data_IF_685800303515
#
_entry.id   IF_685800303515
#
_cell.length_a   1.000
_cell.length_b   1.000
_cell.length_c   1.000
_cell.angle_alpha   90.00
_cell.angle_beta   90.00
_cell.angle_gamma   90.00
#
_symmetry.space_group_name_H-M   'P 1'
#
loop_
_entity.id
_entity.type
_entity.pdbx_description
1 polymer ?
#
# COMPACT_ATOMS: atom_id res chain seq x y z
N UNK A 1 -24.03 8.20 -18.58
CA UNK A 1 -22.83 8.36 -18.24
C UNK A 1 -22.93 9.54 -17.67
N UNK A 2 -21.57 9.01 -16.82
CA UNK A 2 -20.92 10.38 -15.33
C UNK A 2 -19.26 10.07 -15.13
N UNK A 3 -19.72 10.94 -14.22
CA UNK A 3 -17.69 11.24 -13.73
C UNK A 3 -18.01 11.21 -12.43
N UNK A 4 -17.22 10.91 -11.89
CA UNK A 4 -17.02 10.84 -10.58
C UNK A 4 -15.68 11.39 -10.34
N UNK A 5 -15.68 12.45 -9.71
CA UNK A 5 -13.94 12.44 -8.82
C UNK A 5 -13.92 13.47 -7.67
N UNK A 6 -12.85 12.53 -6.81
CA UNK A 6 -12.92 13.02 -5.29
C UNK A 6 -11.50 12.75 -4.68
N UNK A 7 -10.66 13.27 -3.86
CA UNK A 7 -9.76 13.56 -3.07
C UNK A 7 -10.02 13.57 -1.62
N UNK A 8 -8.87 12.83 -0.94
CA UNK A 8 -9.16 12.55 0.22
C UNK A 8 -7.42 12.66 0.99
N UNK A 9 -7.64 12.92 2.32
CA UNK A 9 -6.59 12.99 3.17
C UNK A 9 -6.95 12.57 4.41
N UNK A 10 -5.39 11.77 5.13
CA UNK A 10 -5.37 11.13 6.66
C UNK A 10 -4.51 11.60 7.22
N UNK A 11 -4.48 12.18 8.38
CA UNK A 11 -3.66 12.54 9.61
C UNK A 11 -3.72 11.19 10.65
N UNK A 12 -2.61 10.68 10.91
CA UNK A 12 -2.12 9.66 11.95
C UNK A 12 -1.41 10.46 12.58
N UNK A 13 -1.65 10.25 14.19
CA UNK A 13 -0.41 10.11 15.40
C UNK A 13 -1.00 9.34 16.08
N UNK A 14 0.66 8.64 16.51
CA UNK A 14 0.36 7.61 17.62
C UNK A 14 1.62 7.58 18.29
N UNK A 15 1.87 7.20 19.84
CA UNK A 15 2.90 6.88 20.45
C UNK A 15 3.27 5.83 20.17
N UNK A 16 4.34 4.86 20.09
CA UNK A 16 4.65 3.47 19.68
C UNK A 16 4.90 3.26 20.99
N UNK A 17 5.53 4.05 21.98
CA UNK A 17 5.97 3.47 23.43
C UNK A 17 5.74 4.07 24.57
N UNK A 18 5.11 3.74 25.44
CA UNK A 18 5.09 4.57 26.75
C UNK A 18 6.04 4.94 27.45
N UNK A 19 7.19 3.65 27.95
CA UNK A 19 8.01 3.30 28.41
C UNK A 19 9.13 2.98 28.09
N UNK A 20 10.57 3.07 28.44
CA UNK A 20 11.86 2.35 27.92
C UNK A 20 12.67 2.31 29.12
N UNK A 21 13.74 1.01 29.13
CA UNK A 21 14.32 0.86 30.27
C UNK A 21 16.09 0.94 29.63
N UNK A 22 16.61 1.97 30.33
CA UNK A 22 18.42 1.71 30.33
C UNK A 22 18.61 1.87 31.46
N UNK A 23 19.54 1.22 31.68
CA UNK A 23 20.31 0.64 32.98
C UNK A 23 19.46 0.33 34.25
N UNK A 24 18.28 -0.57 33.89
CA UNK A 24 17.34 -1.08 34.94
C UNK A 24 16.61 0.08 35.59
N UNK A 25 16.99 1.08 34.71
CA UNK A 25 15.78 1.94 35.62
C UNK A 25 14.49 2.52 34.42
N UNK A 26 13.38 2.66 34.72
CA UNK A 26 12.31 2.71 33.48
C UNK A 26 11.78 4.14 34.03
N UNK A 27 12.00 4.70 32.55
CA UNK A 27 11.69 6.02 31.55
C UNK A 27 9.96 6.29 31.45
N UNK A 28 9.33 7.19 31.42
CA UNK A 28 8.64 7.48 30.95
C UNK A 28 8.88 8.21 29.62
N UNK A 29 7.80 7.56 28.77
CA UNK A 29 8.49 8.59 26.88
C UNK A 29 7.18 8.69 26.72
N UNK A 30 6.96 9.45 25.68
CA UNK A 30 6.00 9.68 24.65
C UNK A 30 5.75 10.24 23.44
N UNK A 31 7.27 10.43 22.66
CA UNK A 31 7.15 10.78 21.36
C UNK A 31 6.51 9.99 20.14
N UNK A 32 5.77 10.87 19.80
CA UNK A 32 4.87 10.43 18.88
C UNK A 32 5.27 10.63 17.26
N UNK A 33 5.03 9.16 16.44
CA UNK A 33 4.99 9.44 14.76
C UNK A 33 3.47 9.81 14.21
N UNK A 34 3.96 10.88 13.40
CA UNK A 34 2.80 11.78 13.10
C UNK A 34 2.92 11.30 11.50
N UNK A 35 2.21 11.16 10.58
CA UNK A 35 1.69 10.55 9.11
C UNK A 35 0.73 11.54 8.39
N UNK A 36 0.74 12.07 7.54
CA UNK A 36 -0.05 12.60 6.35
C UNK A 36 -0.15 11.69 5.21
N UNK A 37 -1.44 11.43 4.76
CA UNK A 37 -1.46 10.46 3.49
C UNK A 37 -2.63 11.18 2.59
N UNK A 38 -2.46 11.70 1.52
CA UNK A 38 -3.30 11.90 0.48
C UNK A 38 -3.71 10.64 -0.61
N UNK A 39 -5.05 11.25 -1.39
CA UNK A 39 -5.49 10.35 -2.16
C UNK A 39 -6.18 10.95 -3.17
N UNK A 40 -6.07 10.92 -4.57
CA UNK A 40 -7.13 11.46 -5.60
C UNK A 40 -7.59 10.09 -6.46
N UNK A 41 -9.07 9.87 -6.90
CA UNK A 41 -9.19 9.61 -7.74
C UNK A 41 -10.45 9.84 -8.77
N UNK A 42 -10.69 8.81 -9.78
CA UNK A 42 -11.52 8.72 -10.86
C UNK A 42 -12.38 8.13 -11.20
N UNK A 43 -13.83 8.35 -11.28
CA UNK A 43 -14.50 6.85 -11.72
C UNK A 43 -15.55 7.86 -12.82
N UNK A 44 -15.02 7.09 -14.58
CA UNK A 44 -16.58 7.10 -15.36
C UNK A 44 -17.19 5.87 -15.39
N UNK A 45 -18.49 6.02 -15.87
CA UNK A 45 -19.60 4.76 -15.63
C UNK A 45 -20.54 5.48 -16.77
N UNK A 46 -20.91 4.34 -17.80
CA UNK A 46 -21.49 4.14 -18.76
C UNK A 46 -22.77 2.86 -18.92
N UNK A 47 -23.20 2.89 -19.86
CA UNK A 47 -24.15 1.42 -20.20
C UNK A 47 -22.73 0.66 -20.58
N UNK A 48 -21.88 0.89 -21.15
CA UNK A 48 -20.85 -0.19 -21.17
C UNK A 48 -19.51 -0.08 -20.77
N UNK A 49 -19.00 0.76 -20.30
CA UNK A 49 -17.26 1.38 -19.86
C UNK A 49 -17.70 1.27 -18.27
N UNK A 50 -16.60 0.79 -17.72
CA UNK A 50 -16.59 1.65 -16.19
C UNK A 50 -15.29 1.42 -16.26
N UNK A 51 -14.26 3.00 -15.85
CA UNK A 51 -13.18 3.12 -16.13
C UNK A 51 -13.58 4.10 -14.88
N UNK A 52 -11.94 3.33 -13.44
CA UNK A 52 -12.20 3.71 -12.05
C UNK A 52 -10.31 3.58 -11.93
N UNK A 53 -9.64 4.92 -12.19
CA UNK A 53 -8.28 4.99 -11.62
C UNK A 53 -8.13 6.17 -9.91
N UNK A 54 -7.37 5.57 -9.47
CA UNK A 54 -6.56 6.05 -7.90
C UNK A 54 -4.99 6.17 -7.97
N UNK A 55 -4.72 7.22 -7.41
CA UNK A 55 -3.55 7.44 -7.02
C UNK A 55 -3.22 7.47 -5.43
N UNK A 56 -2.79 7.07 -4.76
CA UNK A 56 -2.34 7.18 -2.99
C UNK A 56 -1.03 7.72 -2.64
N UNK A 57 -0.66 8.58 -1.85
CA UNK A 57 0.60 8.98 -1.40
C UNK A 57 0.70 8.37 0.22
N UNK A 58 1.01 7.32 0.47
CA UNK A 58 0.46 6.53 2.19
C UNK A 58 1.61 6.72 3.09
N UNK A 59 1.31 7.08 3.82
CA UNK A 59 2.45 7.78 4.75
C UNK A 59 1.88 6.84 6.33
N UNK A 60 2.55 5.67 6.61
CA UNK A 60 2.18 4.84 7.70
C UNK A 60 0.54 4.28 7.88
N UNK A 61 0.24 4.09 6.42
CA UNK A 61 -1.02 3.63 6.59
C UNK A 61 -0.96 1.75 6.97
N UNK A 62 -0.47 1.12 7.84
CA UNK A 62 -0.45 -0.43 8.04
C UNK A 62 -1.46 -0.98 8.98
N UNK A 63 -2.29 0.04 9.86
CA UNK A 63 -3.58 0.10 10.15
C UNK A 63 -4.78 -0.18 8.92
N UNK A 64 -4.89 -0.32 7.50
CA UNK A 64 -5.08 -0.27 6.73
C UNK A 64 -4.60 -1.40 5.73
N UNK A 65 -3.92 -2.79 6.47
CA UNK A 65 -3.35 -3.47 5.74
C UNK A 65 -2.72 -3.06 4.76
N UNK A 66 -1.97 -1.91 4.44
CA UNK A 66 -1.13 -1.34 3.41
C UNK A 66 0.30 -1.87 3.95
N UNK A 67 0.95 -1.87 2.56
CA UNK A 67 2.89 -1.73 3.01
C UNK A 67 3.15 -0.38 3.64
N UNK A 68 3.95 -0.41 4.86
CA UNK A 68 4.37 1.17 5.44
C UNK A 68 4.75 0.46 6.56
N UNK A 69 5.47 1.63 7.97
CA UNK A 69 5.46 1.67 8.85
C UNK A 69 6.33 3.47 9.66
N UNK A 70 7.57 2.87 10.24
CA UNK A 70 8.25 3.83 10.38
C UNK A 70 9.57 3.35 10.58
N UNK A 71 10.23 4.32 10.89
CA UNK A 71 12.00 3.93 11.44
C UNK A 71 12.41 5.18 12.68
N UNK A 72 13.00 4.53 13.38
CA UNK A 72 13.91 5.50 14.63
C UNK A 72 15.05 6.35 13.93
N UNK A 73 14.78 7.62 14.02
CA UNK A 73 16.02 8.35 13.60
C UNK A 73 16.77 8.97 14.65
N UNK A 74 16.10 8.78 15.77
CA UNK A 74 16.83 9.33 16.98
C UNK A 74 16.89 8.78 18.12
N UNK A 75 18.01 8.69 18.76
CA UNK A 75 17.53 7.79 20.41
C UNK A 75 18.17 8.89 21.59
N UNK A 76 17.76 9.14 22.45
CA UNK A 76 18.04 9.85 23.85
C UNK A 76 18.90 9.06 24.19
N UNK A 77 20.35 8.69 24.78
CA UNK A 77 20.66 7.89 25.31
C UNK A 77 20.95 7.69 27.03
N UNK A 78 20.20 8.62 27.44
CA UNK A 78 19.28 8.87 29.21
C UNK A 78 18.24 8.30 28.97
N UNK A 79 17.40 8.63 28.76
CA UNK A 79 15.53 7.98 28.93
C UNK A 79 15.19 7.08 27.57
N UNK A 80 16.14 6.45 26.40
CA UNK A 80 16.28 5.22 25.49
C UNK A 80 14.69 6.34 24.99
N UNK A 81 14.15 7.38 24.69
CA UNK A 81 12.84 7.47 23.87
C UNK A 81 13.75 8.25 22.62
N UNK A 82 12.66 7.71 21.69
CA UNK A 82 13.35 7.38 20.37
C UNK A 82 12.46 8.17 19.36
N UNK A 83 13.06 9.09 18.79
CA UNK A 83 12.64 9.90 17.78
C UNK A 83 11.75 9.13 16.37
N UNK A 84 10.91 9.36 15.56
CA UNK A 84 10.45 8.72 14.15
C UNK A 84 10.37 9.46 13.13
N UNK A 85 10.64 8.44 11.90
CA UNK A 85 10.06 9.38 10.82
C UNK A 85 9.02 8.44 9.80
N UNK A 86 8.09 8.55 9.48
CA UNK A 86 7.34 7.63 9.03
C UNK A 86 7.57 7.42 7.78
N UNK A 87 7.26 5.80 6.78
CA UNK A 87 8.09 5.38 5.71
C UNK A 87 6.68 6.12 4.73
N UNK A 88 6.74 6.32 3.58
CA UNK A 88 5.98 6.88 2.54
C UNK A 88 6.46 5.95 1.51
N UNK A 89 5.06 5.56 0.88
CA UNK A 89 4.65 4.60 -0.28
C UNK A 89 3.25 5.39 -1.04
N UNK A 90 3.70 5.01 -2.52
CA UNK A 90 2.70 5.62 -3.26
C UNK A 90 2.16 3.89 -4.41
N UNK A 91 1.14 4.61 -4.46
CA UNK A 91 0.55 3.45 -4.90
C UNK A 91 -0.56 4.12 -6.06
N UNK A 92 -0.72 3.63 -7.41
CA UNK A 92 -1.70 3.70 -8.16
C UNK A 92 -2.52 2.52 -8.38
N UNK A 93 -3.84 2.52 -9.28
CA UNK A 93 -4.22 1.69 -9.71
C UNK A 93 -5.16 2.14 -11.00
N UNK A 94 -5.06 1.48 -12.51
CA UNK A 94 -6.13 2.09 -12.76
C UNK A 94 -6.60 0.24 -13.26
N UNK A 95 -8.44 0.88 -13.46
CA UNK A 95 -9.12 -0.54 -13.84
C UNK A 95 -10.34 -0.25 -14.81
N UNK A 96 -10.22 -1.15 -15.73
CA UNK A 96 -11.37 -1.00 -17.31
C UNK A 96 -12.45 -2.45 -17.04
N UNK A 97 -13.33 -1.77 -17.67
CA UNK A 97 -14.10 -2.83 -17.65
C UNK A 97 -14.97 -2.38 -18.70
N UNK A 98 -15.76 -3.01 -19.73
CA UNK A 98 -16.07 -3.44 -21.09
C UNK A 98 -17.11 -4.26 -20.94
N UNK A 99 -18.53 -3.80 -21.66
CA UNK A 99 -19.28 -4.46 -22.03
C UNK A 99 -20.74 -4.98 -20.85
N UNK A 100 -21.58 -5.90 -21.65
CA UNK A 100 -23.00 -5.97 -21.02
C UNK A 100 -22.68 -7.30 -20.45
N UNK A 101 -23.12 -8.31 -21.47
CA UNK A 101 -23.66 -9.59 -21.27
C UNK A 101 -21.66 -10.58 -20.92
N UNK A 102 -20.80 -10.14 -22.00
CA UNK A 102 -19.75 -10.55 -22.18
C UNK A 102 -18.73 -9.03 -21.90
N UNK A 103 -17.91 -9.50 -20.48
CA UNK A 103 -17.37 -8.29 -19.90
C UNK A 103 -15.72 -8.53 -19.66
N UNK A 104 -15.32 -8.41 -20.73
CA UNK A 104 -13.90 -8.29 -20.35
C UNK A 104 -12.78 -7.00 -19.68
N UNK A 105 -11.93 -7.44 -18.61
CA UNK A 105 -11.79 -6.57 -17.83
C UNK A 105 -9.93 -6.21 -17.19
N UNK A 106 -9.88 -5.40 -17.39
CA UNK A 106 -8.15 -5.06 -17.07
C UNK A 106 -7.97 -4.33 -15.83
N UNK A 107 -7.15 -4.60 -14.67
CA UNK A 107 -6.34 -4.01 -13.60
C UNK A 107 -5.46 -3.84 -13.64
N UNK A 108 -4.71 -2.85 -13.53
CA UNK A 108 -3.31 -2.32 -13.81
C UNK A 108 -3.08 -2.29 -12.33
N UNK A 109 -2.08 -1.94 -11.43
CA UNK A 109 -1.70 -1.93 -9.66
C UNK A 109 0.13 -1.60 -9.78
N UNK A 110 0.16 -0.42 -9.33
CA UNK A 110 1.59 -0.53 -9.32
C UNK A 110 1.79 0.35 -7.39
N UNK A 111 2.65 -0.14 -7.07
CA UNK A 111 3.63 0.32 -5.84
C UNK A 111 4.74 0.85 -5.80
N UNK A 112 5.15 1.06 -5.02
CA UNK A 112 6.25 1.58 -5.11
C UNK A 112 6.63 2.32 -3.39
N UNK A 113 7.89 1.84 -2.65
CA UNK A 113 8.29 2.51 -1.42
C UNK A 113 9.18 3.94 -2.00
N UNK A 114 8.81 4.94 -0.71
CA UNK A 114 9.63 6.04 -1.25
C UNK A 114 10.78 5.98 0.25
N UNK A 115 10.61 5.14 1.07
CA UNK A 115 11.38 5.55 2.24
C UNK A 115 10.68 5.98 2.88
N UNK A 116 11.72 6.74 4.08
CA UNK A 116 11.42 7.45 4.96
C UNK A 116 11.91 9.11 4.62
N UNK A 117 11.43 10.51 5.22
CA UNK A 117 12.30 11.29 5.03
C UNK A 117 13.59 11.87 5.47
N UNK A 118 13.94 10.46 6.21
CA UNK A 118 15.09 11.00 7.39
C UNK A 118 15.64 9.68 7.23
N UNK A 119 17.15 10.02 7.49
CA UNK A 119 18.10 8.57 7.77
C UNK A 119 17.80 8.18 9.01
N UNK A 120 17.99 6.98 9.33
CA UNK A 120 17.09 5.89 10.49
C UNK A 120 18.66 5.47 10.89
N UNK A 121 18.61 5.66 12.43
CA UNK A 121 19.83 5.23 13.06
C UNK A 121 19.29 3.76 14.43
N UNK A 122 17.92 3.52 13.92
CA UNK A 122 17.92 1.95 14.65
C UNK A 122 16.45 1.08 13.99
N UNK A 123 15.77 0.44 14.94
CA UNK A 123 14.62 -0.54 14.00
C UNK A 123 13.47 0.28 13.57
N UNK A 124 13.49 -0.44 12.73
CA UNK A 124 12.57 -0.22 11.33
C UNK A 124 11.15 -1.09 12.13
N UNK A 125 9.93 -0.54 11.88
CA UNK A 125 8.15 -1.55 12.34
C UNK A 125 7.58 -0.69 11.30
N UNK A 126 7.15 -1.86 10.75
CA UNK A 126 6.34 -2.11 9.62
C UNK A 126 6.00 -3.41 9.15
N UNK A 127 4.98 -3.29 7.72
CA UNK A 127 4.86 -4.19 6.97
C UNK A 127 5.70 -3.98 5.53
N UNK A 128 6.19 -5.05 4.86
CA UNK A 128 7.01 -5.07 3.65
C UNK A 128 7.99 -4.11 3.41
N UNK A 129 8.54 -3.42 4.57
CA UNK A 129 9.68 -2.54 4.63
C UNK A 129 11.33 -3.11 3.37
N UNK A 130 11.11 -4.41 3.22
CA UNK A 130 12.23 -4.54 2.26
C UNK A 130 12.01 -5.28 0.60
N UNK A 131 9.99 -4.47 0.59
CA UNK A 131 9.69 -4.26 -0.51
C UNK A 131 10.28 -2.97 -1.25
N UNK A 132 10.71 -2.94 -2.43
CA UNK A 132 10.84 -1.81 -3.12
C UNK A 132 9.90 -1.45 -3.82
N UNK A 133 9.15 -2.16 -4.78
CA UNK A 133 8.12 -1.85 -5.79
C UNK A 133 7.28 -3.14 -5.80
N UNK A 134 6.28 -2.80 -6.51
CA UNK A 134 4.66 -4.07 -6.74
C UNK A 134 4.63 -3.58 -7.90
N UNK A 135 4.18 -4.32 -9.02
CA UNK A 135 3.46 -4.55 -10.38
C UNK A 135 2.60 -5.51 -10.36
N UNK A 136 1.36 -5.44 -10.21
CA UNK A 136 0.04 -6.47 -10.99
C UNK A 136 -0.80 -5.94 -11.07
N UNK A 137 -1.19 -6.72 -12.42
CA UNK A 137 -1.90 -6.80 -13.77
C UNK A 137 -3.11 -7.78 -13.15
N UNK A 138 -4.46 -7.85 -13.90
CA UNK A 138 -5.35 -8.55 -13.82
C UNK A 138 -6.11 -8.85 -14.90
N UNK A 139 -5.94 -9.54 -15.84
CA UNK A 139 -6.91 -9.86 -16.84
C UNK A 139 -8.29 -10.61 -16.35
N UNK A 140 -9.71 -10.03 -16.59
CA UNK A 140 -10.54 -10.79 -16.12
C UNK A 140 -11.53 -11.12 -17.63
N UNK A 141 -12.23 -11.67 -17.40
CA UNK A 141 -13.59 -12.11 -18.48
C UNK A 141 -14.72 -12.74 -17.66
N UNK A 142 -15.99 -12.14 -17.45
CA UNK A 142 -17.51 -12.59 -17.31
C UNK A 142 -17.94 -13.13 -18.36
N UNK A 143 -19.06 -13.78 -18.45
CA UNK A 143 -20.10 -13.67 -18.81
C UNK A 143 -21.33 -13.95 -18.30
N UNK A 144 -22.35 -12.99 -18.16
CA UNK A 144 -23.67 -12.93 -17.39
C UNK A 144 -25.00 -12.86 -17.93
N UNK A 145 -25.69 -13.72 -17.35
CA UNK A 145 -26.46 -13.87 -17.59
C UNK A 145 -27.95 -13.25 -16.30
N UNK A 146 -29.08 -13.39 -16.38
CA UNK A 146 -30.01 -13.27 -15.17
C UNK A 146 -29.93 -13.54 -13.91
N UNK A 147 -29.36 -15.06 -13.87
CA UNK A 147 -29.41 -15.79 -12.71
C UNK A 147 -28.28 -16.31 -12.55
N UNK A 148 -27.02 -16.11 -13.67
CA UNK A 148 -25.41 -16.76 -13.72
C UNK A 148 -24.64 -16.03 -14.14
N UNK A 149 -23.62 -15.80 -13.08
CA UNK A 149 -22.13 -14.84 -13.60
C UNK A 149 -20.98 -15.93 -13.60
N UNK A 150 -20.59 -16.07 -14.57
CA UNK A 150 -19.26 -16.96 -15.06
C UNK A 150 -18.46 -16.12 -15.19
N UNK A 151 -16.90 -16.41 -14.64
CA UNK A 151 -15.91 -15.56 -14.49
C UNK A 151 -14.75 -16.39 -14.25
N UNK A 152 -13.59 -15.96 -15.15
CA UNK A 152 -11.93 -16.57 -14.99
C UNK A 152 -11.30 -14.97 -14.65
N UNK A 153 -9.99 -15.26 -14.40
CA UNK A 153 -9.06 -13.91 -14.22
C UNK A 153 -8.11 -14.41 -14.08
N UNK A 154 -6.74 -13.47 -14.28
CA UNK A 154 -5.72 -14.52 -14.39
C UNK A 154 -4.60 -12.76 -14.11
N UNK A 155 -3.94 -12.79 -13.05
CA UNK A 155 -2.81 -12.34 -11.94
C UNK A 155 -1.97 -12.05 -11.92
N UNK A 156 -0.91 -12.41 -12.95
CA UNK A 156 0.48 -12.19 -12.75
C UNK A 156 0.80 -10.63 -11.57
N UNK A 157 1.51 -10.84 -10.94
CA UNK A 157 1.94 -9.80 -9.93
C UNK A 157 3.68 -9.99 -9.91
N UNK A 158 4.55 -8.62 -9.56
CA UNK A 158 5.62 -9.12 -9.46
C UNK A 158 6.30 -8.06 -8.42
N UNK A 159 6.59 -8.78 -7.28
CA UNK A 159 7.42 -7.75 -6.49
C UNK A 159 8.71 -7.48 -6.66
N UNK A 160 9.37 -6.74 -6.46
CA UNK A 160 11.03 -6.41 -6.17
C UNK A 160 11.50 -6.47 -4.57
N UNK A 161 12.24 -7.09 -4.19
CA UNK A 161 12.60 -7.27 -3.15
C UNK A 161 14.31 -6.66 -3.07
N UNK A 162 14.63 -6.08 -1.72
CA UNK A 162 16.37 -6.32 -1.55
C UNK A 162 16.88 -5.52 -0.29
N UNK A 163 18.32 -4.64 -0.43
CA UNK A 163 18.04 -4.33 0.89
C UNK A 163 18.17 -3.02 1.16
N UNK A 164 17.40 -3.31 2.71
CA UNK A 164 17.11 -1.99 3.49
C UNK A 164 18.28 -0.94 3.15
N UNK A 165 18.75 0.57 2.93
CA UNK A 165 19.60 1.10 3.42
C UNK A 165 18.56 2.30 4.49
N UNK A 166 19.77 2.33 5.50
CA UNK A 166 19.00 3.51 6.67
C UNK A 166 19.35 4.80 6.30
N UNK A 167 20.69 4.74 6.34
CA UNK A 167 21.27 5.75 5.97
C UNK A 167 20.42 6.35 4.79
N UNK A 168 19.96 5.81 3.90
CA UNK A 168 19.32 6.62 2.88
C UNK A 168 17.72 6.34 3.66
N UNK A 169 17.30 6.87 4.25
CA UNK A 169 16.14 6.56 5.06
C UNK A 169 15.55 5.22 4.73
N UNK A 170 16.09 4.14 5.13
CA UNK A 170 15.21 2.73 4.81
C UNK A 170 15.00 2.90 2.81
N UNK A 171 15.22 3.29 1.99
CA UNK A 171 14.90 2.86 0.52
C UNK A 171 15.79 1.36 0.30
N UNK A 172 15.25 0.82 -0.75
CA UNK A 172 15.65 -0.53 -0.99
C UNK A 172 16.48 -0.24 -2.00
N UNK A 173 17.41 -0.86 -1.77
CA UNK A 173 18.97 -1.34 -2.92
C UNK A 173 19.26 -3.04 -3.11
N UNK A 174 19.75 -2.57 -4.46
CA UNK A 174 19.90 -4.48 -4.78
C UNK A 174 19.12 -5.15 -5.08
N UNK A 175 17.93 -4.40 -5.20
CA UNK A 175 17.07 -5.52 -5.87
C UNK A 175 16.68 -6.61 -6.87
N UNK A 176 16.05 -7.46 -6.35
CA UNK A 176 15.67 -9.01 -7.60
C UNK A 176 13.93 -8.98 -7.10
N UNK A 177 13.79 -9.22 -8.16
CA UNK A 177 12.49 -9.79 -8.55
C UNK A 177 11.73 -11.15 -8.24
N UNK A 178 10.56 -11.25 -8.22
CA UNK A 178 9.54 -12.65 -7.88
C UNK A 178 8.47 -12.49 -8.29
N UNK A 179 7.80 -13.11 -9.28
CA UNK A 179 6.76 -13.41 -9.57
C UNK A 179 6.14 -14.34 -9.54
N UNK A 180 4.30 -13.86 -8.80
CA UNK A 180 3.42 -15.06 -8.67
C UNK A 180 2.28 -14.96 -9.37
N UNK A 181 1.94 -16.05 -10.00
CA UNK A 181 1.22 -16.15 -11.05
C UNK A 181 -0.19 -16.45 -9.84
N UNK A 182 -1.58 -16.47 -10.15
CA UNK A 182 -2.76 -16.43 -9.83
C UNK A 182 -4.14 -16.73 -10.75
N UNK A 183 -4.53 -18.09 -11.02
CA UNK A 183 -5.54 -18.14 -11.80
C UNK A 183 -7.32 -18.29 -10.27
N UNK A 184 -8.07 -17.47 -10.95
CA UNK A 184 -9.56 -17.23 -10.15
C UNK A 184 -10.40 -17.90 -11.31
N UNK A 185 -11.03 -18.81 -11.14
CA UNK A 185 -12.81 -19.18 -11.35
C UNK A 185 -13.70 -18.95 -10.92
N UNK A 186 -14.41 -18.10 -10.78
CA UNK A 186 -15.98 -17.41 -9.80
C UNK A 186 -17.25 -18.19 -10.79
N UNK A 187 -17.88 -18.78 -10.09
CA UNK A 187 -19.46 -19.12 -10.46
C UNK A 187 -20.42 -18.52 -9.49
N UNK A 188 -20.89 -17.90 -9.99
CA UNK A 188 -22.38 -16.94 -8.64
C UNK A 188 -24.04 -17.29 -9.45
N UNK A 189 -24.81 -17.74 -8.41
CA UNK A 189 -26.28 -17.81 -8.66
C UNK A 189 -26.73 -17.13 -8.28
N UNK A 190 -27.49 -16.69 -8.79
CA UNK A 190 -28.73 -15.23 -7.85
C UNK A 190 -29.78 -15.90 -8.55
N UNK A 191 -30.44 -16.37 -7.34
CA UNK A 191 -32.25 -16.43 -6.91
C UNK A 191 -33.47 -15.74 -6.72
#
# INVERSE_FOLDING_TARGET
PGWQVGAGMEILSLVPRTQNEVDGKIYKVSERVSSVSGEAHVKYQDANWLVMAKTLLASNLTQTCMLGGYGVTSIDPRTGEQEYSPYLFSTSWLNIVYGKKWKPGLFLGYLKNLGANEALVGKTYGVGLDVDQVFTTNLQLSYNLPHWKLGVEYSPSIAWYGNVDLQDGGRIHDTHSITNHRVLGVLIYTF
#
